data_IF_160542783886
#
_entry.id   IF_160542783886
#
_cell.length_a   1.000
_cell.length_b   1.000
_cell.length_c   1.000
_cell.angle_alpha   90.00
_cell.angle_beta   90.00
_cell.angle_gamma   90.00
#
_symmetry.space_group_name_H-M   'P 1'
#
loop_
_entity.id
_entity.type
_entity.pdbx_description
1 polymer ?
#
# COMPACT_ATOMS: atom_id res chain seq x y z
N UNK A 1 -9.61 -10.53 15.47
CA UNK A 1 -9.03 -10.84 14.38
C UNK A 1 -9.00 -12.09 14.51
N UNK A 2 -10.18 -13.07 14.56
CA UNK A 2 -10.17 -14.43 14.48
C UNK A 2 -11.81 -15.24 14.09
N UNK A 3 -12.53 -14.73 13.03
CA UNK A 3 -13.38 -15.38 12.75
C UNK A 3 -14.03 -14.99 11.20
N UNK A 4 -13.21 -14.44 10.36
CA UNK A 4 -13.11 -14.36 8.43
C UNK A 4 -11.93 -14.90 8.04
N UNK A 5 -10.93 -14.97 8.98
CA UNK A 5 -9.67 -15.64 8.38
C UNK A 5 -9.06 -16.75 8.02
N UNK A 6 -10.44 -17.70 8.55
CA UNK A 6 -9.91 -19.32 9.04
C UNK A 6 -10.37 -19.73 7.58
N UNK A 7 -11.42 -19.37 7.20
CA UNK A 7 -12.02 -20.01 5.60
C UNK A 7 -11.03 -19.93 4.72
N UNK A 8 -9.78 -20.73 4.12
CA UNK A 8 -8.99 -20.73 3.19
C UNK A 8 -10.03 -20.85 2.02
N UNK A 9 -9.40 -20.55 0.51
CA UNK A 9 -9.94 -19.68 -0.46
C UNK A 9 -10.98 -20.07 -1.46
N UNK A 10 -11.33 -20.83 -0.77
CA UNK A 10 -12.86 -21.47 -1.15
C UNK A 10 -14.24 -20.84 -1.93
N UNK A 11 -14.02 -20.32 -2.87
CA UNK A 11 -15.17 -18.72 -3.11
C UNK A 11 -16.66 -19.89 -3.07
N UNK A 12 -16.91 -21.33 -3.23
CA UNK A 12 -18.08 -21.87 -3.20
C UNK A 12 -18.46 -21.98 -1.67
N UNK A 13 -17.54 -22.42 -0.80
CA UNK A 13 -17.88 -22.43 0.68
C UNK A 13 -18.39 -21.18 1.15
N UNK A 14 -17.52 -19.84 0.61
CA UNK A 14 -18.05 -18.70 0.62
C UNK A 14 -19.74 -18.38 0.24
N UNK A 15 -19.79 -18.40 -0.76
CA UNK A 15 -21.04 -18.94 -1.45
C UNK A 15 -22.59 -19.28 -1.01
N UNK A 16 -21.82 -20.39 -0.26
CA UNK A 16 -23.11 -21.33 0.63
C UNK A 16 -22.79 -20.61 1.86
N UNK A 17 -21.88 -20.13 2.71
CA UNK A 17 -22.17 -19.19 3.79
C UNK A 17 -22.99 -17.57 3.66
N UNK A 18 -23.10 -16.84 2.71
CA UNK A 18 -23.94 -16.06 2.48
C UNK A 18 -25.17 -16.66 1.63
N UNK A 19 -25.74 -17.42 1.03
CA UNK A 19 -26.70 -18.27 0.74
C UNK A 19 -27.72 -18.65 1.71
N UNK A 20 -27.36 -18.94 2.51
CA UNK A 20 -28.47 -19.48 3.71
C UNK A 20 -28.06 -18.95 5.17
N UNK A 21 -27.90 -17.39 5.75
CA UNK A 21 -28.37 -16.62 6.43
C UNK A 21 -29.27 -16.29 6.54
N UNK A 22 -30.09 -16.38 8.01
CA UNK A 22 -30.95 -15.65 8.65
C UNK A 22 -30.69 -14.54 8.68
N UNK A 23 -31.83 -13.68 8.46
CA UNK A 23 -32.11 -12.13 8.82
C UNK A 23 -31.06 -11.44 9.89
N UNK A 24 -31.44 -12.12 10.75
CA UNK A 24 -30.86 -11.86 12.20
C UNK A 24 -29.24 -11.92 12.23
N UNK A 25 -28.64 -13.13 11.40
CA UNK A 25 -27.24 -13.08 11.38
C UNK A 25 -26.58 -12.32 10.49
N UNK A 26 -27.18 -11.86 9.43
CA UNK A 26 -26.91 -10.52 8.89
C UNK A 26 -26.75 -9.31 9.60
N UNK A 27 -28.26 -9.36 10.53
CA UNK A 27 -28.41 -8.01 10.86
C UNK A 27 -26.70 -8.23 12.42
N UNK A 28 -26.39 -9.33 12.90
CA UNK A 28 -25.50 -9.38 13.73
C UNK A 28 -24.24 -9.41 12.72
N UNK A 29 -23.75 -9.37 12.01
CA UNK A 29 -22.71 -9.07 11.14
C UNK A 29 -22.48 -7.54 10.70
N UNK A 30 -23.78 -7.00 10.48
CA UNK A 30 -23.32 -5.85 10.17
C UNK A 30 -23.60 -4.77 11.81
N UNK A 31 -24.41 -5.24 12.50
CA UNK A 31 -23.90 -4.28 14.02
C UNK A 31 -22.48 -4.78 14.37
N UNK A 32 -21.63 -6.11 14.23
CA UNK A 32 -20.41 -5.86 14.32
C UNK A 32 -19.18 -5.32 13.47
N UNK A 33 -19.29 -5.00 12.11
CA UNK A 33 -18.94 -4.05 11.10
C UNK A 33 -18.66 -2.90 11.42
N UNK A 34 -20.59 -2.42 12.09
CA UNK A 34 -20.40 -1.48 12.56
C UNK A 34 -19.95 -0.26 13.78
N UNK A 35 -20.04 -1.46 15.29
CA UNK A 35 -18.93 -1.28 15.93
C UNK A 35 -17.55 -1.36 15.67
N UNK A 36 -16.76 -2.18 14.64
CA UNK A 36 -15.64 -1.87 14.51
C UNK A 36 -14.87 -1.30 13.08
N UNK A 37 -15.77 -0.11 12.93
CA UNK A 37 -15.90 0.97 11.71
C UNK A 37 -15.55 -0.12 10.12
N UNK A 38 -15.54 -1.14 10.53
CA UNK A 38 -15.54 -1.83 8.98
C UNK A 38 -16.85 -1.74 8.11
N UNK A 39 -17.83 -1.22 8.61
CA UNK A 39 -19.04 -1.17 7.53
C UNK A 39 -18.53 -0.05 6.52
N UNK A 40 -19.06 -0.36 5.34
CA UNK A 40 -18.87 0.48 4.27
C UNK A 40 -20.23 1.16 4.31
N UNK A 41 -21.22 1.04 4.11
CA UNK A 41 -22.45 1.74 4.44
C UNK A 41 -22.52 1.86 6.27
N UNK A 42 -23.93 2.86 6.22
CA UNK A 42 -24.02 3.71 7.55
C UNK A 42 -23.84 5.16 7.43
N UNK A 43 -23.76 5.67 8.80
CA UNK A 43 -23.66 7.29 9.11
C UNK A 43 -22.11 7.17 9.19
N UNK A 44 -21.36 8.38 8.59
CA UNK A 44 -20.10 7.97 8.80
C UNK A 44 -18.64 7.37 8.16
N UNK A 45 -19.67 6.15 6.85
CA UNK A 45 -18.86 5.58 6.47
C UNK A 45 -17.81 6.38 5.25
N UNK A 46 -18.47 7.65 4.82
CA UNK A 46 -18.07 8.36 3.68
C UNK A 46 -16.57 8.67 4.41
N UNK A 47 -16.36 9.49 5.66
CA UNK A 47 -15.85 10.21 6.18
C UNK A 47 -14.69 9.08 6.83
N UNK A 48 -15.22 8.15 7.23
CA UNK A 48 -14.10 7.13 7.68
C UNK A 48 -13.09 6.34 5.84
N UNK A 49 -14.13 6.52 4.93
CA UNK A 49 -13.20 6.12 3.66
C UNK A 49 -12.32 7.02 3.36
N UNK A 50 -12.68 8.46 3.73
CA UNK A 50 -11.73 9.74 3.32
C UNK A 50 -10.73 9.52 4.66
N UNK A 51 -10.64 9.45 5.51
CA UNK A 51 -9.75 9.63 6.58
C UNK A 51 -8.67 8.70 6.73
N UNK A 52 -9.27 7.10 5.70
CA UNK A 52 -8.55 5.92 5.60
C UNK A 52 -7.49 6.60 4.47
N UNK A 53 -8.19 6.97 3.32
CA UNK A 53 -7.61 7.63 2.08
C UNK A 53 -6.73 8.49 2.89
N UNK A 54 -6.89 9.16 3.40
CA UNK A 54 -6.06 10.23 3.73
C UNK A 54 -4.60 9.87 4.59
N UNK A 55 -5.05 8.66 5.51
CA UNK A 55 -3.81 8.56 6.19
C UNK A 55 -2.92 7.42 5.05
N UNK A 56 -3.35 6.74 4.76
CA UNK A 56 -2.31 5.79 3.47
C UNK A 56 -1.50 6.85 2.52
N UNK A 57 -2.26 8.00 2.03
CA UNK A 57 -1.57 9.33 1.37
C UNK A 57 -0.45 10.04 1.79
N UNK A 58 -0.46 9.93 3.60
CA UNK A 58 0.08 10.28 4.85
C UNK A 58 1.49 9.99 4.35
N UNK A 59 1.17 8.65 4.72
CA UNK A 59 2.60 7.52 4.37
C UNK A 59 3.83 7.51 2.81
N UNK A 60 2.63 7.97 2.21
CA UNK A 60 3.02 8.16 0.71
C UNK A 60 3.62 9.89 0.55
N UNK A 61 3.60 10.21 1.34
CA UNK A 61 4.23 11.99 1.35
C UNK A 61 6.01 12.27 0.65
N UNK A 62 5.53 11.80 -0.64
CA UNK A 62 6.72 12.99 -1.38
C UNK A 62 7.06 14.10 -1.08
N UNK A 63 8.38 14.35 -1.32
CA UNK A 63 9.07 15.81 -2.00
C UNK A 63 9.96 15.81 -2.76
N UNK A 64 9.08 16.97 -3.11
CA UNK A 64 10.28 17.12 -4.83
C UNK A 64 11.44 17.97 -4.31
N UNK A 65 12.54 17.22 -5.00
CA UNK A 65 14.04 17.86 -4.58
C UNK A 65 14.57 17.78 -5.41
N UNK A 66 15.58 19.13 -5.98
CA UNK A 66 16.33 19.55 -7.20
C UNK A 66 17.82 18.97 -6.63
N UNK A 67 18.53 18.38 -7.78
CA UNK A 67 19.76 18.01 -7.17
C UNK A 67 20.47 18.02 -8.86
N UNK A 68 22.02 18.90 -8.46
CA UNK A 68 22.50 19.07 -9.83
C UNK A 68 23.20 17.63 -9.55
N UNK A 69 23.56 17.27 -11.38
CA UNK A 69 24.96 15.92 -11.54
C UNK A 69 25.34 16.30 -12.45
N UNK A 70 26.49 15.74 -12.88
CA UNK A 70 26.85 15.79 -14.05
C UNK A 70 26.29 14.72 -15.36
N UNK A 71 26.38 15.66 -16.25
CA UNK A 71 25.43 14.94 -17.68
C UNK A 71 25.93 13.91 -17.77
N UNK A 72 27.22 13.13 -17.78
CA UNK A 72 27.46 11.82 -17.91
C UNK A 72 27.16 11.20 -17.06
N UNK A 73 27.05 11.07 -15.80
CA UNK A 73 26.01 10.37 -14.76
C UNK A 73 24.87 10.19 -15.00
N UNK A 74 23.79 11.27 -15.34
CA UNK A 74 22.35 11.40 -15.69
C UNK A 74 21.98 10.55 -17.33
N UNK A 75 22.94 10.56 -18.24
CA UNK A 75 23.17 9.54 -19.12
C UNK A 75 23.37 8.06 -19.35
N UNK A 76 24.28 8.14 -18.38
CA UNK A 76 24.65 6.74 -17.46
C UNK A 76 23.83 5.87 -16.45
N UNK A 77 22.83 6.72 -15.71
CA UNK A 77 21.83 6.23 -14.35
C UNK A 77 20.32 5.94 -15.74
N UNK A 78 20.20 7.13 -17.17
CA UNK A 78 18.76 6.53 -17.85
C UNK A 78 19.12 5.24 -18.15
N UNK A 79 20.54 5.30 -18.77
CA UNK A 79 20.61 3.96 -19.76
C UNK A 79 20.78 2.59 -18.96
N UNK A 80 21.22 2.79 -17.84
CA UNK A 80 20.84 1.28 -16.93
C UNK A 80 19.35 1.22 -16.30
N UNK A 81 18.47 2.14 -16.15
CA UNK A 81 17.52 2.33 -15.56
C UNK A 81 16.48 1.59 -17.29
N UNK A 82 16.85 2.18 -18.30
CA UNK A 82 15.94 1.68 -19.19
C UNK A 82 16.58 -0.04 -19.77
N UNK A 83 17.53 -0.63 -19.15
CA UNK A 83 18.04 -1.88 -19.65
C UNK A 83 17.00 -2.25 -18.20
N UNK A 84 16.85 -2.03 -17.31
CA UNK A 84 16.20 -2.75 -16.11
C UNK A 84 14.18 -2.30 -16.78
N UNK A 85 14.22 -2.01 -17.30
CA UNK A 85 12.52 -1.35 -17.45
C UNK A 85 11.82 -0.71 -16.66
N UNK A 86 13.15 0.57 -15.83
CA UNK A 86 12.12 1.05 -14.59
C UNK A 86 12.66 2.83 -15.12
N UNK A 87 11.96 3.61 -14.28
CA UNK A 87 11.83 4.75 -14.71
C UNK A 87 13.47 5.42 -13.87
N UNK A 88 14.00 6.17 -14.21
CA UNK A 88 15.59 6.59 -13.92
C UNK A 88 15.28 7.22 -12.69
N UNK A 89 14.11 8.07 -12.04
CA UNK A 89 13.51 8.45 -10.82
C UNK A 89 13.78 7.06 -9.99
N UNK A 90 12.95 6.47 -10.63
CA UNK A 90 12.75 5.27 -9.50
C UNK A 90 14.01 4.60 -9.42
N UNK A 91 14.68 4.09 -10.42
CA UNK A 91 16.28 3.84 -10.10
C UNK A 91 17.26 4.48 -8.75
N UNK A 92 17.16 5.96 -8.84
CA UNK A 92 18.10 6.63 -8.52
C UNK A 92 17.00 7.00 -6.60
N UNK A 93 15.44 6.56 -6.43
CA UNK A 93 14.71 6.59 -5.34
C UNK A 93 15.66 5.60 -4.56
N UNK A 94 15.49 4.52 -5.19
CA UNK A 94 15.58 2.73 -4.70
C UNK A 94 17.03 2.87 -4.28
N UNK A 95 18.28 3.57 -5.25
CA UNK A 95 19.80 3.48 -4.52
C UNK A 95 19.55 4.12 -3.53
N UNK A 96 19.31 5.35 -2.96
CA UNK A 96 18.78 6.17 -1.70
C UNK A 96 18.35 4.94 -0.48
N UNK A 97 17.30 4.50 -0.81
CA UNK A 97 16.57 4.03 0.08
C UNK A 97 17.82 2.76 0.21
N UNK A 98 18.35 2.11 -1.08
CA UNK A 98 19.16 1.18 -0.23
C UNK A 98 20.49 1.48 0.23
N UNK A 99 20.75 2.63 -0.06
CA UNK A 99 22.22 3.47 0.87
C UNK A 99 21.72 3.97 2.29
N UNK A 100 20.53 4.55 2.65
CA UNK A 100 19.96 4.28 3.59
C UNK A 100 20.03 2.89 4.57
N UNK A 101 18.98 2.40 4.39
CA UNK A 101 19.33 0.98 4.95
C UNK A 101 19.90 -0.24 4.70
N UNK A 102 21.35 0.34 4.40
CA UNK A 102 22.62 -0.27 4.88
C UNK A 102 23.01 -1.60 3.40
N UNK A 103 21.85 -1.18 2.83
CA UNK A 103 22.72 -2.52 1.44
C UNK A 103 23.60 -1.80 0.46
N UNK A 104 23.54 -0.70 0.53
CA UNK A 104 24.92 0.17 -0.37
C UNK A 104 25.81 1.03 0.72
N UNK A 105 27.24 0.39 0.93
CA UNK A 105 27.73 1.24 1.83
C UNK A 105 28.80 2.18 0.81
N UNK A 106 29.29 3.62 0.92
CA UNK A 106 30.32 4.12 0.32
C UNK A 106 31.62 3.90 1.39
N UNK A 107 32.69 3.91 1.74
CA UNK A 107 34.02 4.21 1.90
C UNK A 107 34.08 5.77 2.37
N UNK A 108 33.88 6.03 3.68
CA UNK A 108 34.07 7.79 4.19
C UNK A 108 35.00 8.18 3.43
N UNK A 109 35.95 7.86 3.00
CA UNK A 109 36.96 8.54 2.30
C UNK A 109 36.37 9.44 1.29
N UNK A 110 35.94 10.78 1.56
CA UNK A 110 35.41 11.78 0.85
C UNK A 110 36.35 13.21 0.70
#
# INVERSE_FOLDING_TARGET
MEKADEIELDAAEKAAYFENRSEAEELADHEWAVRNGLSFSGPGALQNAIAAAKERAADSRKRMVSLRMDCEDIDGIKAKAARMGVNYQTLINSLVHRYLNGTVSFSEAF
#
